data_IF_044858937144
#
_entry.id   IF_044858937144
#
_cell.length_a   1.000
_cell.length_b   1.000
_cell.length_c   1.000
_cell.angle_alpha   90.00
_cell.angle_beta   90.00
_cell.angle_gamma   90.00
#
_symmetry.space_group_name_H-M   'P 1'
#
loop_
_entity.id
_entity.type
_entity.pdbx_description
1 polymer ?
#
# COMPACT_ATOMS: atom_id res chain seq x y z
N UNK A 1 -2.54 -21.67 -22.60
CA UNK A 1 -3.47 -21.09 -23.22
C UNK A 1 -4.16 -19.92 -22.82
N UNK A 2 -4.50 -20.15 -21.99
CA UNK A 2 -5.84 -18.88 -20.77
C UNK A 2 -4.92 -17.61 -20.94
N UNK A 3 -3.74 -17.37 -20.24
CA UNK A 3 -2.68 -16.17 -20.62
C UNK A 3 -2.85 -15.83 -21.95
N UNK A 4 -2.79 -16.38 -23.28
CA UNK A 4 -2.58 -16.13 -24.24
C UNK A 4 -4.50 -15.10 -24.78
N UNK A 5 -5.36 -15.90 -24.83
CA UNK A 5 -6.50 -15.56 -24.63
C UNK A 5 -6.79 -14.22 -23.81
N UNK A 6 -6.46 -14.47 -22.90
CA UNK A 6 -6.40 -13.15 -21.87
C UNK A 6 -5.72 -11.81 -22.16
N UNK A 7 -4.51 -12.04 -22.92
CA UNK A 7 -3.76 -10.89 -23.11
C UNK A 7 -4.32 -10.71 -24.66
N UNK A 8 -5.03 -11.32 -25.87
CA UNK A 8 -5.95 -10.85 -27.10
C UNK A 8 -7.31 -10.16 -26.04
N UNK A 9 -7.73 -10.65 -25.46
CA UNK A 9 -8.92 -10.20 -24.70
C UNK A 9 -8.84 -8.37 -24.54
N UNK A 10 -7.43 -7.85 -23.92
CA UNK A 10 -7.44 -6.87 -23.66
C UNK A 10 -6.84 -5.70 -24.97
N UNK A 11 -6.59 -6.24 -25.92
CA UNK A 11 -6.34 -5.97 -27.22
C UNK A 11 -7.50 -5.61 -27.88
N UNK A 12 -8.70 -6.44 -27.44
CA UNK A 12 -10.01 -5.88 -28.48
C UNK A 12 -10.60 -4.86 -28.00
N UNK A 13 -11.17 -3.56 -28.81
CA UNK A 13 -11.68 -2.48 -28.94
C UNK A 13 -13.13 -2.76 -28.20
N UNK A 14 -13.62 -2.23 -27.11
CA UNK A 14 -14.89 -2.13 -26.24
C UNK A 14 -15.10 -3.53 -25.43
N UNK A 15 -13.94 -4.26 -25.21
CA UNK A 15 -13.88 -5.45 -24.17
C UNK A 15 -13.55 -4.47 -22.50
N UNK A 16 -14.08 -4.26 -21.65
CA UNK A 16 -13.81 -3.57 -20.85
C UNK A 16 -13.56 -4.96 -19.93
N UNK A 17 -12.82 -4.29 -19.26
CA UNK A 17 -12.52 -5.52 -18.01
C UNK A 17 -14.11 -5.47 -16.94
N UNK A 18 -15.15 -4.68 -17.35
CA UNK A 18 -16.54 -5.09 -16.76
C UNK A 18 -17.20 -6.02 -17.50
N UNK A 19 -16.59 -6.30 -18.92
CA UNK A 19 -17.49 -7.21 -19.86
C UNK A 19 -16.83 -7.95 -19.98
N UNK A 20 -15.33 -8.12 -19.72
CA UNK A 20 -14.71 -9.64 -19.55
C UNK A 20 -15.16 -10.57 -18.13
N UNK A 21 -15.36 -9.80 -17.06
CA UNK A 21 -15.86 -10.10 -15.89
C UNK A 21 -17.60 -11.13 -16.25
N UNK A 22 -18.49 -10.35 -16.97
CA UNK A 22 -19.68 -10.60 -17.14
C UNK A 22 -19.57 -11.93 -18.22
N UNK A 23 -18.64 -12.00 -19.56
CA UNK A 23 -18.43 -12.84 -19.88
C UNK A 23 -18.09 -14.35 -18.95
N UNK A 24 -17.24 -13.95 -18.18
CA UNK A 24 -16.32 -15.15 -17.13
C UNK A 24 -17.43 -15.70 -16.23
N UNK A 25 -18.26 -15.18 -16.42
CA UNK A 25 -19.06 -15.75 -15.45
C UNK A 25 -19.92 -16.70 -16.46
N UNK A 26 -20.49 -16.77 -17.12
CA UNK A 26 -21.05 -17.70 -18.11
C UNK A 26 -19.79 -18.36 -18.87
N UNK A 27 -18.96 -17.93 -19.11
CA UNK A 27 -17.72 -18.79 -19.61
C UNK A 27 -16.89 -19.80 -18.99
N UNK A 28 -16.85 -19.30 -17.85
CA UNK A 28 -15.82 -19.80 -16.74
C UNK A 28 -13.91 -19.62 -17.25
N UNK A 29 -14.10 -19.57 -18.80
CA UNK A 29 -12.36 -19.24 -19.22
C UNK A 29 -12.21 -18.81 -20.55
N UNK A 30 -11.22 -18.08 -21.06
CA UNK A 30 -11.11 -17.23 -21.68
C UNK A 30 -11.00 -17.80 -23.11
N UNK A 31 -10.93 -19.19 -23.01
CA UNK A 31 -10.67 -20.34 -24.34
C UNK A 31 -12.13 -20.55 -24.59
N UNK A 32 -12.91 -20.81 -23.71
CA UNK A 32 -14.01 -20.89 -24.10
C UNK A 32 -14.83 -19.67 -25.10
N UNK A 33 -14.31 -18.49 -24.75
CA UNK A 33 -14.77 -17.10 -25.21
C UNK A 33 -14.47 -17.42 -26.41
N UNK A 34 -13.06 -17.91 -26.52
CA UNK A 34 -12.79 -17.71 -28.31
C UNK A 34 -13.26 -19.07 -29.13
N UNK A 35 -13.47 -19.99 -28.51
CA UNK A 35 -13.03 -21.33 -28.71
C UNK A 35 -14.67 -22.16 -29.15
N UNK A 36 -15.51 -21.79 -28.33
CA UNK A 36 -16.86 -22.66 -28.27
C UNK A 36 -18.15 -21.81 -29.10
N UNK A 37 -19.04 -22.91 -29.24
CA UNK A 37 -20.35 -22.13 -29.98
C UNK A 37 -20.69 -21.14 -29.47
N UNK A 38 -21.04 -20.24 -29.37
CA UNK A 38 -21.93 -19.06 -29.24
C UNK A 38 -23.65 -19.43 -28.73
N UNK A 39 -23.96 -20.44 -28.93
CA UNK A 39 -25.19 -20.45 -29.15
C UNK A 39 -25.40 -21.88 -27.80
N UNK A 40 -24.21 -21.97 -26.72
CA UNK A 40 -24.34 -22.67 -25.99
C UNK A 40 -24.32 -21.99 -24.51
N UNK A 41 -24.88 -20.20 -24.85
CA UNK A 41 -24.67 -19.37 -23.74
C UNK A 41 -25.56 -18.80 -24.04
N UNK A 42 -25.89 -18.15 -22.49
CA UNK A 42 -27.51 -17.25 -22.53
C UNK A 42 -27.65 -16.26 -24.31
N UNK A 43 -28.88 -15.83 -24.51
CA UNK A 43 -29.02 -15.79 -25.69
C UNK A 43 -28.29 -14.04 -25.52
N UNK A 44 -28.09 -13.34 -24.21
CA UNK A 44 -27.65 -11.95 -23.99
C UNK A 44 -26.05 -12.08 -24.30
N UNK A 45 -25.42 -13.12 -24.06
CA UNK A 45 -23.95 -13.18 -24.16
C UNK A 45 -23.41 -13.77 -25.98
N UNK A 46 -24.36 -14.38 -26.26
CA UNK A 46 -24.26 -14.63 -27.68
C UNK A 46 -23.60 -13.62 -28.94
N UNK A 47 -24.22 -12.39 -28.91
CA UNK A 47 -23.80 -11.61 -29.95
C UNK A 47 -22.61 -10.81 -29.66
N UNK A 48 -22.74 -11.15 -27.82
CA UNK A 48 -20.68 -10.34 -27.77
C UNK A 48 -20.17 -11.41 -27.85
N UNK A 49 -20.14 -12.56 -27.34
CA UNK A 49 -19.10 -13.05 -28.37
C UNK A 49 -18.92 -13.91 -29.27
N UNK A 50 -19.80 -13.79 -30.28
CA UNK A 50 -19.45 -13.80 -31.60
C UNK A 50 -19.05 -12.61 -32.32
N UNK A 51 -18.89 -11.50 -31.76
CA UNK A 51 -18.55 -10.28 -32.19
C UNK A 51 -17.20 -10.26 -32.08
N UNK A 52 -16.65 -10.89 -30.17
CA UNK A 52 -15.49 -11.09 -30.36
C UNK A 52 -14.68 -12.38 -30.60
N UNK A 53 -15.24 -13.44 -31.53
CA UNK A 53 -14.81 -14.31 -32.19
C UNK A 53 -14.07 -13.88 -33.43
N UNK A 54 -15.59 -13.16 -34.22
CA UNK A 54 -15.38 -12.24 -34.92
C UNK A 54 -13.82 -11.53 -35.38
N UNK A 55 -13.94 -10.53 -34.41
CA UNK A 55 -12.16 -9.71 -34.13
C UNK A 55 -11.46 -10.37 -33.99
N UNK A 56 -11.07 -11.64 -33.25
CA UNK A 56 -10.25 -12.88 -33.03
C UNK A 56 -9.70 -13.35 -34.35
N UNK A 57 -10.37 -13.11 -35.33
CA UNK A 57 -10.18 -13.90 -36.67
C UNK A 57 -9.38 -12.82 -37.69
N UNK A 58 -9.92 -11.52 -37.09
CA UNK A 58 -9.29 -10.18 -38.15
C UNK A 58 -7.48 -10.57 -38.08
N UNK A 59 -6.98 -10.75 -36.32
CA UNK A 59 -5.83 -10.34 -36.27
C UNK A 59 -5.43 -9.06 -35.97
N UNK A 60 -6.17 -8.26 -36.22
CA UNK A 60 -5.75 -7.00 -35.83
C UNK A 60 -4.95 -6.28 -34.71
N UNK A 61 -4.91 -7.20 -34.05
CA UNK A 61 -4.69 -7.27 -32.25
C UNK A 61 -3.22 -7.99 -32.57
N UNK A 62 -2.67 -8.64 -33.17
CA UNK A 62 -1.71 -9.73 -33.46
C UNK A 62 -0.17 -8.69 -32.95
N UNK A 63 -0.24 -7.39 -33.92
CA UNK A 63 0.85 -6.19 -33.43
C UNK A 63 1.54 -6.07 -32.10
N UNK A 64 0.37 -5.81 -31.56
CA UNK A 64 -0.08 -4.91 -30.21
C UNK A 64 0.14 -6.26 -29.26
N UNK A 65 -0.45 -7.49 -29.50
CA UNK A 65 0.17 -8.58 -28.27
C UNK A 65 1.57 -8.70 -28.32
N UNK A 66 2.36 -9.12 -29.86
CA UNK A 66 3.68 -9.30 -29.83
C UNK A 66 4.55 -8.28 -29.27
N UNK A 67 4.28 -6.92 -29.16
CA UNK A 67 4.65 -5.74 -28.59
C UNK A 67 4.68 -5.89 -26.81
N UNK A 68 3.65 -6.34 -26.43
CA UNK A 68 3.29 -6.35 -25.23
C UNK A 68 4.35 -7.87 -24.34
N UNK A 69 4.32 -9.10 -25.04
CA UNK A 69 4.50 -9.80 -24.78
C UNK A 69 6.15 -9.39 -24.81
N UNK A 70 6.95 -8.77 -25.72
CA UNK A 70 8.63 -8.55 -25.74
C UNK A 70 8.82 -7.86 -24.59
N UNK A 71 8.06 -7.00 -24.14
CA UNK A 71 8.07 -5.98 -23.07
C UNK A 71 8.06 -6.58 -22.13
N UNK A 72 7.08 -7.85 -22.07
CA UNK A 72 6.62 -8.47 -20.06
C UNK A 72 8.28 -9.37 -20.41
N UNK A 73 8.63 -9.77 -21.32
CA UNK A 73 9.69 -10.93 -21.70
C UNK A 73 11.21 -10.12 -20.99
N UNK A 74 11.29 -8.93 -21.62
CA UNK A 74 12.36 -7.66 -21.40
C UNK A 74 12.74 -7.37 -20.08
N UNK A 75 11.52 -7.68 -19.19
CA UNK A 75 11.47 -7.35 -17.75
C UNK A 75 10.64 -8.30 -16.83
N UNK A 76 10.94 -9.55 -17.38
CA UNK A 76 10.56 -10.95 -16.43
C UNK A 76 9.44 -11.27 -15.62
N UNK A 77 8.38 -10.06 -16.49
CA UNK A 77 7.15 -10.70 -15.85
C UNK A 77 6.49 -11.49 -16.54
N UNK A 78 5.29 -11.98 -15.55
CA UNK A 78 4.37 -13.16 -15.58
C UNK A 78 2.89 -12.10 -15.86
N UNK A 79 1.85 -13.29 -16.21
CA UNK A 79 0.21 -12.57 -16.64
C UNK A 79 -0.25 -13.51 -15.98
N UNK A 80 -1.07 -13.13 -15.20
CA UNK A 80 -1.67 -13.65 -14.05
C UNK A 80 -3.23 -13.39 -14.49
N UNK A 81 -4.22 -14.33 -15.08
CA UNK A 81 -5.55 -14.39 -15.94
C UNK A 81 -6.73 -14.25 -14.45
N UNK A 82 -7.47 -14.05 -14.18
CA UNK A 82 -8.85 -14.13 -13.37
C UNK A 82 -8.93 -15.73 -13.18
N UNK A 83 -9.26 -16.41 -14.74
CA UNK A 83 -9.26 -17.57 -14.20
C UNK A 83 -8.13 -18.18 -13.56
N UNK A 84 -7.12 -17.82 -13.77
CA UNK A 84 -5.94 -18.84 -13.21
C UNK A 84 -6.27 -19.22 -11.63
N UNK A 85 -5.63 -20.31 -11.34
CA UNK A 85 -5.30 -20.85 -9.78
C UNK A 85 -4.58 -19.37 -9.44
N UNK A 86 -3.80 -19.08 -10.06
CA UNK A 86 -2.57 -18.48 -9.23
C UNK A 86 -3.24 -16.72 -8.65
N UNK A 87 -4.37 -16.75 -9.27
CA UNK A 87 -4.91 -15.34 -8.56
C UNK A 87 -5.30 -15.27 -7.78
N UNK A 88 -5.11 -14.20 -7.30
CA UNK A 88 -5.29 -14.13 -5.90
C UNK A 88 -6.90 -13.64 -4.98
N UNK A 89 -6.66 -14.99 -3.85
CA UNK A 89 -8.68 -14.81 -3.65
C UNK A 89 -9.14 -13.61 -3.07
N UNK A 90 -8.07 -13.13 -2.51
CA UNK A 90 -8.87 -11.87 -1.72
C UNK A 90 -9.41 -10.99 -2.91
N UNK A 91 -8.14 -10.74 -3.32
CA UNK A 91 -8.70 -9.66 -5.37
C UNK A 91 -9.87 -10.14 -5.50
N UNK A 92 -10.02 -11.44 -6.21
CA UNK A 92 -10.95 -11.94 -7.04
C UNK A 92 -12.13 -11.96 -6.05
N UNK A 93 -12.36 -11.79 -4.91
CA UNK A 93 -13.82 -11.93 -4.41
C UNK A 93 -14.36 -9.98 -4.46
N UNK A 94 -13.55 -9.24 -4.61
CA UNK A 94 -14.07 -8.01 -4.74
C UNK A 94 -14.65 -7.51 -6.66
N UNK A 95 -15.30 -6.53 -6.12
CA UNK A 95 -16.46 -6.46 -7.49
C UNK A 95 -15.08 -5.48 -8.80
N UNK A 96 -14.59 -5.20 -7.77
CA UNK A 96 -13.27 -4.26 -9.22
C UNK A 96 -11.83 -5.24 -9.47
N UNK A 97 -11.91 -6.49 -9.05
CA UNK A 97 -10.90 -7.09 -9.18
C UNK A 97 -10.49 -7.26 -11.05
N UNK A 98 -9.41 -6.94 -11.46
CA UNK A 98 -8.81 -6.75 -12.81
C UNK A 98 -8.74 -8.25 -13.32
N UNK A 99 -9.31 -8.46 -14.60
CA UNK A 99 -9.36 -9.46 -15.13
C UNK A 99 -7.73 -10.03 -15.23
N UNK A 100 -6.81 -9.12 -15.54
CA UNK A 100 -5.59 -9.50 -15.85
C UNK A 100 -4.72 -8.81 -14.46
N UNK A 101 -3.56 -9.44 -14.10
CA UNK A 101 -2.78 -9.40 -12.99
C UNK A 101 -1.26 -9.06 -13.85
N UNK A 102 -0.44 -8.15 -14.31
CA UNK A 102 1.12 -8.63 -14.58
C UNK A 102 1.91 -8.15 -13.49
N UNK A 103 2.50 -9.12 -13.05
CA UNK A 103 3.47 -9.44 -12.02
C UNK A 103 5.08 -9.58 -12.67
N UNK A 104 6.12 -8.83 -11.73
CA UNK A 104 7.49 -9.20 -11.71
C UNK A 104 8.11 -9.50 -10.46
N UNK A 105 8.71 -10.54 -10.12
CA UNK A 105 8.68 -11.28 -8.82
C UNK A 105 8.34 -12.18 -8.72
N UNK A 106 8.51 -12.18 -7.31
CA UNK A 106 7.81 -13.54 -6.78
C UNK A 106 6.30 -13.89 -6.63
N UNK A 107 5.28 -14.05 -7.22
CA UNK A 107 4.22 -14.40 -7.37
C UNK A 107 3.42 -14.45 -6.27
N UNK A 108 4.07 -15.61 -5.28
CA UNK A 108 3.75 -16.28 -4.17
C UNK A 108 3.29 -15.38 -3.21
N UNK A 109 4.08 -14.36 -2.83
CA UNK A 109 3.66 -13.26 -2.16
C UNK A 109 2.01 -13.00 -2.09
N UNK A 110 1.75 -13.08 -3.32
CA UNK A 110 0.27 -12.38 -3.75
C UNK A 110 -0.85 -13.09 -2.99
N UNK A 111 -0.55 -14.04 -2.35
CA UNK A 111 -1.35 -15.53 -1.72
C UNK A 111 -1.10 -15.23 0.12
N UNK A 112 0.03 -14.63 0.41
CA UNK A 112 0.38 -14.82 1.97
C UNK A 112 -0.29 -13.50 2.39
N UNK A 113 -0.77 -12.83 3.65
CA UNK A 113 -1.74 -12.54 4.78
C UNK A 113 -0.69 -10.86 4.53
N UNK A 114 -1.51 -9.96 3.69
CA UNK A 114 -1.05 -8.84 3.37
C UNK A 114 -1.85 -7.76 4.29
N UNK A 115 -0.88 -7.11 5.00
CA UNK A 115 -1.41 -4.99 5.33
C UNK A 115 -1.00 -4.20 4.44
N UNK A 116 -1.95 -3.59 3.73
CA UNK A 116 -1.75 -1.90 2.91
C UNK A 116 -1.32 -1.22 3.55
N UNK A 117 -0.44 -0.51 3.79
CA UNK A 117 0.36 0.73 4.07
C UNK A 117 -0.21 2.38 3.47
N UNK A 118 -0.71 3.01 4.00
CA UNK A 118 -0.75 4.09 2.83
C UNK A 118 -1.31 5.41 3.81
N UNK A 119 -0.79 6.80 3.02
CA UNK A 119 -0.71 7.76 3.90
C UNK A 119 -0.28 9.51 2.63
N UNK A 120 0.03 10.30 3.41
CA UNK A 120 0.46 11.35 2.83
C UNK A 120 1.99 10.78 1.92
N UNK A 121 2.01 11.65 0.90
CA UNK A 121 3.26 11.70 0.23
C UNK A 121 4.12 12.91 0.54
N UNK A 122 3.64 14.20 1.59
CA UNK A 122 4.14 14.88 2.41
C UNK A 122 4.02 14.36 3.54
N UNK A 123 5.18 13.63 4.58
CA UNK A 123 5.15 12.72 5.68
C UNK A 123 5.78 13.64 6.69
N UNK A 124 5.16 13.96 7.76
CA UNK A 124 6.00 14.76 9.24
C UNK A 124 7.24 13.14 9.28
N UNK A 125 7.54 13.92 10.36
CA UNK A 125 8.94 12.81 10.84
C UNK A 125 9.00 11.83 11.49
N UNK A 126 7.45 12.10 12.40
CA UNK A 126 7.21 11.20 12.97
C UNK A 126 6.10 10.17 12.44
N UNK A 127 5.43 10.22 11.27
CA UNK A 127 4.77 9.96 10.57
C UNK A 127 6.32 8.78 9.44
N UNK A 128 6.83 9.51 9.03
CA UNK A 128 8.17 8.72 8.65
C UNK A 128 8.38 7.96 9.59
N UNK A 129 9.27 7.44 11.08
CA UNK A 129 9.19 6.92 11.75
C UNK A 129 7.96 5.64 12.02
N UNK A 130 7.07 5.63 12.06
CA UNK A 130 6.01 5.06 12.22
C UNK A 130 5.96 4.40 10.85
N UNK A 131 6.11 5.05 10.00
CA UNK A 131 5.75 4.46 8.72
C UNK A 131 6.70 3.37 8.66
N UNK A 132 7.98 3.08 8.98
CA UNK A 132 9.23 2.53 8.67
C UNK A 132 8.73 1.39 9.99
N UNK A 133 8.68 2.05 11.25
CA UNK A 133 9.10 1.18 12.40
C UNK A 133 8.05 0.17 12.20
N UNK A 134 6.63 0.54 11.96
CA UNK A 134 5.51 -0.64 12.50
C UNK A 134 5.34 -1.44 11.46
N UNK A 135 6.24 -1.18 9.62
CA UNK A 135 6.55 -1.94 8.70
C UNK A 135 7.51 -2.72 9.07
N UNK A 136 7.74 -2.37 9.73
CA UNK A 136 9.30 -3.45 9.98
C UNK A 136 9.02 -4.18 11.17
N UNK A 137 8.28 -3.84 12.12
CA UNK A 137 7.22 -5.00 13.14
C UNK A 137 6.63 -5.89 12.85
N UNK A 138 5.63 -5.49 11.91
CA UNK A 138 4.65 -6.42 11.32
C UNK A 138 5.19 -7.20 10.04
N UNK A 139 6.23 -6.63 9.31
CA UNK A 139 6.90 -7.63 8.61
C UNK A 139 7.55 -9.28 9.23
N UNK A 140 8.31 -8.65 10.42
CA UNK A 140 8.73 -9.68 11.46
C UNK A 140 7.71 -10.72 11.85
N UNK A 141 6.47 -10.23 12.24
CA UNK A 141 5.70 -11.43 12.53
C UNK A 141 4.97 -11.33 11.05
N UNK A 142 5.66 -11.95 10.02
CA UNK A 142 5.04 -12.87 8.99
C UNK A 142 4.11 -12.29 7.62
N UNK A 143 3.81 -10.92 8.20
CA UNK A 143 2.94 -9.95 7.19
C UNK A 143 3.43 -9.55 5.83
N UNK A 144 3.03 -9.65 4.76
CA UNK A 144 3.75 -8.95 3.30
C UNK A 144 2.82 -7.17 3.35
N UNK A 145 3.71 -6.43 3.19
CA UNK A 145 3.43 -5.30 2.71
C UNK A 145 2.79 -5.01 1.57
N UNK A 146 1.67 -4.71 1.23
CA UNK A 146 1.03 -3.82 0.24
C UNK A 146 0.97 -2.79 0.04
N UNK A 147 1.48 -2.05 -0.96
CA UNK A 147 1.43 -0.17 -1.07
C UNK A 147 1.63 -0.23 -2.37
N UNK A 148 1.32 0.97 -2.59
CA UNK A 148 1.84 1.98 -3.73
C UNK A 148 2.99 2.24 -4.30
N UNK A 149 3.52 2.48 -5.08
CA UNK A 149 5.02 2.92 -5.15
C UNK A 149 5.03 3.97 -5.06
N UNK A 150 4.31 5.00 -4.48
CA UNK A 150 4.35 6.82 -4.46
C UNK A 150 5.51 7.31 -3.53
N UNK A 151 5.80 8.36 -2.98
CA UNK A 151 6.77 9.07 -2.13
C UNK A 151 5.80 9.27 -0.79
N UNK A 152 6.68 9.40 0.00
CA UNK A 152 6.37 9.32 1.45
C UNK A 152 6.15 8.32 2.11
N UNK A 153 4.99 7.82 2.85
CA UNK A 153 4.56 6.72 3.61
C UNK A 153 4.67 5.47 2.83
N UNK A 154 4.65 5.85 1.45
CA UNK A 154 4.10 4.03 0.52
C UNK A 154 5.36 3.79 0.46
N UNK A 155 6.43 4.77 0.04
CA UNK A 155 7.80 4.44 -0.36
C UNK A 155 8.91 3.74 1.35
N UNK A 156 7.71 4.96 2.20
CA UNK A 156 8.72 4.04 3.78
C UNK A 156 8.15 2.86 4.23
N UNK A 157 7.26 2.32 4.16
CA UNK A 157 6.32 1.34 4.49
C UNK A 157 7.08 0.09 3.60
N UNK A 158 7.13 0.13 2.04
CA UNK A 158 8.11 -0.99 1.52
C UNK A 158 9.92 -1.06 1.83
N UNK A 159 10.00 0.41 2.21
CA UNK A 159 11.80 0.06 2.86
C UNK A 159 12.25 -0.33 4.11
N UNK A 160 10.64 0.01 5.18
CA UNK A 160 10.86 -0.70 6.84
C UNK A 160 10.32 -1.70 6.16
N UNK A 161 9.71 -3.01 5.06
CA UNK A 161 9.53 -4.00 5.38
C UNK A 161 10.85 -5.17 4.46
N UNK A 162 11.17 -4.24 3.85
CA UNK A 162 13.36 -5.11 3.19
C UNK A 162 14.07 -4.66 4.23
N UNK A 163 14.03 -3.80 5.38
CA UNK A 163 15.08 -3.46 6.48
C UNK A 163 14.21 -4.74 7.28
N UNK A 164 13.68 -5.31 7.26
CA UNK A 164 13.34 -6.47 8.25
C UNK A 164 13.39 -7.69 7.55
N UNK A 165 14.21 -7.77 5.93
CA UNK A 165 14.33 -8.98 5.51
C UNK A 165 12.80 -9.56 4.78
N UNK A 166 11.84 -8.75 5.13
CA UNK A 166 10.40 -9.22 5.08
C UNK A 166 9.99 -8.86 3.42
N UNK A 167 8.68 -10.07 2.92
CA UNK A 167 7.95 -9.37 1.80
C UNK A 167 7.47 -8.19 1.81
N UNK A 168 7.33 -7.64 0.36
CA UNK A 168 6.64 -6.30 -0.06
C UNK A 168 5.93 -6.49 -1.28
N UNK A 169 4.90 -6.02 -1.59
CA UNK A 169 3.87 -5.81 -2.88
C UNK A 169 3.65 -4.69 -2.84
N UNK A 170 4.63 -3.93 -4.00
CA UNK A 170 4.24 -2.75 -4.64
C UNK A 170 2.79 -2.33 -6.06
N UNK A 171 1.76 -2.06 -6.07
CA UNK A 171 1.09 -1.85 -6.76
C UNK A 171 1.31 -0.54 -7.69
N UNK A 172 1.42 -1.25 -8.80
CA UNK A 172 2.36 0.15 -9.87
C UNK A 172 0.56 0.51 -10.55
N UNK A 173 0.65 1.62 -10.82
CA UNK A 173 -0.58 3.09 -11.51
C UNK A 173 0.17 2.86 -12.90
N UNK A 174 1.20 2.41 -13.03
CA UNK A 174 1.62 2.56 -14.31
C UNK A 174 2.11 0.57 -15.51
N UNK A 175 2.95 0.42 -16.55
CA UNK A 175 3.13 -0.67 -16.66
C UNK A 175 3.77 -1.53 -16.05
N UNK A 176 4.04 -2.64 -16.24
CA UNK A 176 5.23 -3.36 -15.13
C UNK A 176 6.38 -3.24 -15.57
N UNK A 177 6.93 -2.45 -16.60
CA UNK A 177 8.03 -1.89 -17.35
C UNK A 177 8.23 -0.63 -16.68
N UNK A 178 7.44 -0.03 -16.81
CA UNK A 178 7.26 1.44 -16.46
C UNK A 178 7.17 1.98 -14.73
N UNK A 179 8.54 2.68 -14.03
CA UNK A 179 8.77 3.04 -12.57
C UNK A 179 8.24 4.18 -12.17
N UNK A 180 7.11 4.66 -11.68
CA UNK A 180 7.11 6.02 -11.36
C UNK A 180 6.46 5.70 -9.89
N UNK A 181 7.10 6.79 -8.92
CA UNK A 181 7.89 8.38 -9.51
C UNK A 181 9.39 7.50 -9.97
N UNK A 182 9.69 7.90 -11.05
CA UNK A 182 11.15 7.96 -11.20
C UNK A 182 12.18 7.69 -10.19
N UNK A 183 12.08 8.52 -9.12
CA UNK A 183 13.53 8.43 -8.16
C UNK A 183 12.92 6.54 -7.27
N UNK A 184 12.25 6.04 -7.40
CA UNK A 184 11.44 4.96 -6.54
C UNK A 184 12.55 4.07 -7.64
N UNK A 185 12.89 4.52 -8.79
CA UNK A 185 13.66 3.09 -9.65
C UNK A 185 14.40 1.71 -8.73
N UNK A 186 15.65 2.55 -7.64
CA UNK A 186 15.84 1.72 -6.92
C UNK A 186 15.27 0.83 -5.84
N UNK A 187 14.14 1.77 -5.18
CA UNK A 187 13.76 0.89 -4.63
C UNK A 187 12.65 -0.33 -4.99
N UNK A 188 11.93 -0.16 -6.45
CA UNK A 188 11.42 -0.90 -7.37
C UNK A 188 12.38 -2.40 -7.41
N UNK A 189 13.33 -2.07 -7.93
CA UNK A 189 14.36 -3.19 -8.05
C UNK A 189 14.84 -3.80 -6.46
N UNK A 190 15.36 -3.11 -5.77
CA UNK A 190 15.64 -3.74 -4.20
C UNK A 190 14.22 -4.26 -3.96
N UNK A 191 12.93 -4.24 -4.00
CA UNK A 191 11.81 -5.34 -3.90
C UNK A 191 11.59 -6.37 -5.04
N UNK A 192 12.47 -6.25 -6.28
CA UNK A 192 12.31 -7.56 -7.10
C UNK A 192 13.21 -8.28 -6.14
N UNK A 193 14.59 -7.56 -6.18
CA UNK A 193 16.12 -8.97 -5.64
C UNK A 193 16.14 -8.88 -4.43
N UNK A 194 15.14 -8.92 -3.65
CA UNK A 194 14.84 -9.18 -2.00
C UNK A 194 14.01 -10.12 -2.01
N UNK A 195 13.07 -10.76 -3.51
CA UNK A 195 12.25 -11.78 -3.22
C UNK A 195 10.35 -11.04 -2.97
N UNK A 196 10.23 -9.64 -3.24
CA UNK A 196 8.68 -9.00 -3.32
C UNK A 196 8.54 -9.35 -4.26
N UNK A 197 7.74 -8.20 -4.90
CA UNK A 197 6.81 -8.38 -6.23
C UNK A 197 6.29 -6.75 -6.71
N UNK A 198 6.03 -6.76 -7.99
CA UNK A 198 5.96 -5.48 -8.09
C UNK A 198 4.55 -6.27 -9.02
N UNK A 199 3.23 -5.43 -9.10
CA UNK A 199 1.97 -6.14 -9.82
C UNK A 199 1.39 -4.39 -10.54
N UNK A 200 0.79 -4.87 -11.53
CA UNK A 200 -0.07 -4.03 -11.95
C UNK A 200 -1.06 -4.17 -12.59
N UNK A 201 -2.06 -4.02 -13.26
CA UNK A 201 -3.27 -4.13 -13.91
C UNK A 201 -3.44 -3.16 -15.40
N UNK A 202 -2.27 -2.29 -15.45
CA UNK A 202 -2.15 -1.68 -16.77
C UNK A 202 -0.93 -2.09 -17.43
N UNK A 203 -1.41 -2.41 -19.41
CA UNK A 203 -0.36 -3.26 -20.57
C UNK A 203 1.06 -2.56 -20.16
N UNK A 204 1.89 -3.34 -20.60
CA UNK A 204 3.21 -2.80 -20.44
C UNK A 204 3.48 -1.71 -21.59
N UNK A 205 4.37 -1.21 -21.35
CA UNK A 205 4.52 0.43 -21.31
C UNK A 205 3.95 1.84 -21.18
N UNK A 206 2.82 1.08 -20.72
CA UNK A 206 1.43 2.27 -19.48
C UNK A 206 1.97 3.41 -18.74
N UNK A 207 1.96 4.30 -19.36
CA UNK A 207 2.38 5.70 -18.82
C UNK A 207 1.79 5.95 -17.78
N UNK A 208 2.26 6.89 -16.94
CA UNK A 208 1.70 7.79 -15.60
C UNK A 208 0.01 8.53 -16.02
N UNK A 209 -0.90 8.21 -15.47
CA UNK A 209 -1.77 9.17 -15.81
C UNK A 209 -2.53 9.51 -14.43
N UNK A 210 -2.99 10.63 -13.93
CA UNK A 210 -3.77 10.69 -12.96
C UNK A 210 -4.56 10.24 -12.39
N UNK A 211 -5.69 9.81 -13.45
CA UNK A 211 -6.65 8.74 -13.41
C UNK A 211 -5.84 7.13 -12.77
N UNK A 212 -5.23 6.77 -13.26
CA UNK A 212 -4.95 5.69 -13.22
C UNK A 212 -4.43 5.02 -11.60
N UNK A 213 -3.64 6.34 -10.33
CA UNK A 213 -3.77 6.00 -9.33
C UNK A 213 -4.91 5.40 -8.13
N UNK A 214 -6.12 6.42 -8.28
CA UNK A 214 -7.01 6.05 -8.18
C UNK A 214 -7.68 4.82 -8.53
N UNK A 215 -7.76 4.48 -9.29
CA UNK A 215 -8.09 3.09 -9.86
C UNK A 215 -7.51 1.99 -9.35
N UNK A 216 -5.68 2.22 -9.26
CA UNK A 216 -4.99 1.03 -8.68
C UNK A 216 -5.47 0.77 -7.56
N UNK A 217 -5.87 1.84 -6.80
CA UNK A 217 -6.13 2.02 -5.40
C UNK A 217 -6.75 0.27 -4.68
N UNK A 218 -7.75 0.45 -5.69
CA UNK A 218 -8.83 -1.07 -5.29
C UNK A 218 -7.91 -2.31 -5.72
N UNK A 219 -6.60 -1.95 -5.62
CA UNK A 219 -5.94 -3.55 -6.26
C UNK A 219 -5.10 -3.64 -4.56
N UNK A 220 -4.64 -2.30 -4.19
CA UNK A 220 -4.22 -2.11 -2.59
C UNK A 220 -5.11 -3.02 -1.33
N UNK A 221 -6.15 -2.30 -1.61
CA UNK A 221 -7.05 -2.88 -0.81
C UNK A 221 -7.53 -3.96 -0.92
N UNK A 222 -7.73 -4.44 -1.92
CA UNK A 222 -8.55 -5.98 -2.33
C UNK A 222 -7.17 -7.02 -2.34
N UNK A 223 -6.08 -6.74 -2.29
CA UNK A 223 -5.25 -8.22 -1.98
C UNK A 223 -5.07 -7.84 -0.38
N UNK A 224 -5.26 -6.84 0.63
CA UNK A 224 -5.16 -7.13 2.20
C UNK A 224 -5.90 -7.30 2.68
N UNK A 225 -5.77 -7.69 4.12
CA UNK A 225 -6.81 -8.19 5.15
C UNK A 225 -7.37 -6.91 5.79
N UNK A 226 -6.17 -6.00 5.28
CA UNK A 226 -6.70 -4.55 6.46
C UNK A 226 -5.67 -3.68 5.82
N UNK A 227 -6.23 -2.14 6.06
CA UNK A 227 -5.55 -0.82 5.39
C UNK A 227 -4.97 0.06 6.41
N UNK A 228 -3.89 0.53 6.84
CA UNK A 228 -3.18 1.12 7.88
C UNK A 228 -3.02 2.23 7.33
N UNK A 229 -3.54 3.15 7.90
CA UNK A 229 -3.85 4.96 7.53
C UNK A 229 -2.51 5.74 8.24
N UNK A 230 -1.18 5.80 8.04
CA UNK A 230 -0.20 6.38 9.20
C UNK A 230 -0.43 7.97 9.25
N UNK A 231 -1.04 8.96 8.12
CA UNK A 231 -1.37 10.36 8.30
C UNK A 231 -2.04 10.39 7.12
N UNK A 232 -3.11 11.11 6.95
CA UNK A 232 -3.68 11.56 5.91
C UNK A 232 -4.57 12.98 5.63
N UNK A 233 -4.16 14.00 5.15
CA UNK A 233 -5.24 15.05 5.29
C UNK A 233 -6.79 15.00 4.88
N UNK A 234 -7.81 15.62 5.08
CA UNK A 234 -9.15 15.33 4.46
C UNK A 234 -9.45 15.03 3.14
N UNK A 235 -8.31 15.63 2.31
CA UNK A 235 -8.31 15.86 0.73
C UNK A 235 -7.56 14.42 0.14
N UNK A 236 -6.68 13.61 0.96
CA UNK A 236 -5.51 12.74 0.54
C UNK A 236 -6.03 11.78 -0.48
N UNK A 237 -5.64 11.08 -1.24
CA UNK A 237 -5.60 9.66 -1.90
C UNK A 237 -5.72 8.58 -1.26
N UNK A 238 -4.92 8.83 -0.55
CA UNK A 238 -5.16 7.95 0.82
C UNK A 238 -6.79 7.27 1.42
N UNK A 239 -7.50 8.54 1.67
CA UNK A 239 -8.55 8.14 2.56
C UNK A 239 -9.10 7.42 1.10
N UNK A 240 -9.32 7.62 -0.02
CA UNK A 240 -9.66 6.67 -1.37
C UNK A 240 -9.91 5.20 -1.25
N UNK A 241 -8.13 4.44 -0.49
CA UNK A 241 -7.87 3.67 -0.22
C UNK A 241 -8.65 2.62 0.45
N UNK A 242 -8.40 3.71 1.78
CA UNK A 242 -9.79 3.44 3.03
C UNK A 242 -11.02 3.48 2.74
N UNK A 243 -11.45 4.02 2.08
CA UNK A 243 -12.91 3.55 1.53
C UNK A 243 -13.06 2.80 0.86
N UNK A 244 -12.27 2.25 -0.33
CA UNK A 244 -12.37 1.15 -1.15
C UNK A 244 -12.10 -0.27 -0.07
N UNK A 245 -11.29 -0.24 0.95
CA UNK A 245 -11.23 -0.98 2.03
C UNK A 245 -12.40 -1.84 2.47
N UNK A 246 -13.19 -0.66 3.11
CA UNK A 246 -14.44 -0.99 3.82
C UNK A 246 -15.24 -1.65 2.96
N UNK A 247 -15.62 -0.60 1.69
CA UNK A 247 -16.77 -1.32 0.47
C UNK A 247 -16.17 -2.73 0.12
N UNK A 248 -14.94 -3.40 0.06
CA UNK A 248 -14.13 -4.19 0.02
C UNK A 248 -14.36 -5.01 1.39
N UNK A 249 -14.60 -5.02 2.47
CA UNK A 249 -15.07 -5.69 3.76
C UNK A 249 -13.55 -6.03 4.42
N UNK A 250 -12.88 -4.48 3.94
CA UNK A 250 -11.13 -4.92 5.20
C UNK A 250 -11.59 -4.06 5.99
N UNK A 251 -10.76 -3.96 7.27
CA UNK A 251 -10.58 -3.43 8.46
C UNK A 251 -9.97 -1.98 7.50
N UNK A 252 -10.11 -1.39 8.75
CA UNK A 252 -9.38 -0.11 8.65
C UNK A 252 -8.48 0.77 9.79
N UNK A 253 -7.82 0.74 9.74
CA UNK A 253 -6.79 0.91 10.91
C UNK A 253 -6.02 2.88 10.59
N UNK A 254 -5.85 3.50 11.57
CA UNK A 254 -5.62 5.01 11.95
C UNK A 254 -4.74 5.40 12.37
N UNK A 255 -3.77 5.72 12.21
CA UNK A 255 -3.17 6.48 13.65
C UNK A 255 -3.31 7.68 13.76
N UNK A 256 -4.02 7.86 15.59
CA UNK A 256 -3.99 9.50 15.72
C UNK A 256 -3.34 10.25 15.45
N UNK A 257 -3.21 11.34 15.53
CA UNK A 257 -2.40 12.52 16.08
C UNK A 257 -2.99 13.58 16.56
N UNK A 258 -2.09 14.70 16.73
CA UNK A 258 -2.36 16.07 16.90
C UNK A 258 -3.84 16.77 16.38
N UNK A 259 -4.60 17.44 16.93
CA UNK A 259 -5.64 17.66 16.17
C UNK A 259 -5.42 19.06 15.76
N UNK A 260 -4.44 19.67 15.89
CA UNK A 260 -3.75 20.96 15.11
C UNK A 260 -2.90 20.32 13.43
N UNK A 261 -2.64 19.24 13.75
CA UNK A 261 -1.51 18.79 12.63
C UNK A 261 -2.73 18.11 11.28
N UNK A 262 -2.52 19.17 10.02
CA UNK A 262 -3.43 18.67 9.08
C UNK A 262 -3.40 17.61 8.38
N UNK A 263 -2.54 16.43 8.87
CA UNK A 263 -2.51 15.40 8.38
C UNK A 263 -2.59 14.68 8.85
N UNK A 264 -3.25 14.84 10.56
CA UNK A 264 -3.81 13.68 11.40
C UNK A 264 -5.46 13.93 10.81
N UNK A 265 -6.07 14.77 10.43
CA UNK A 265 -7.24 14.69 10.49
C UNK A 265 -8.06 14.17 9.33
N UNK A 266 -7.41 13.33 8.41
CA UNK A 266 -7.86 11.90 7.37
C UNK A 266 -8.20 10.86 8.42
N UNK A 267 -6.73 10.54 9.67
CA UNK A 267 -7.22 9.87 10.25
C UNK A 267 -8.38 9.94 11.36
N UNK A 268 -8.30 11.23 12.20
CA UNK A 268 -9.52 11.25 12.84
C UNK A 268 -10.75 11.04 11.99
N UNK A 269 -10.95 11.45 10.88
CA UNK A 269 -12.34 11.53 9.64
C UNK A 269 -12.58 10.03 9.98
N UNK A 270 -11.22 8.81 9.64
CA UNK A 270 -12.26 7.58 9.17
C UNK A 270 -11.98 6.48 10.74
N UNK A 271 -11.16 7.56 12.05
CA UNK A 271 -11.61 7.34 13.14
C UNK A 271 -13.25 7.25 13.69
N UNK A 272 -13.89 8.57 13.00
CA UNK A 272 -14.98 9.10 13.91
C UNK A 272 -15.67 8.17 12.81
N UNK A 273 -15.77 7.63 11.78
CA UNK A 273 -16.44 6.93 10.89
C UNK A 273 -16.46 4.89 11.30
N UNK A 274 -15.49 4.66 12.27
CA UNK A 274 -15.73 3.31 12.63
C UNK A 274 -14.32 2.36 12.29
N UNK A 275 -12.99 3.52 11.93
CA UNK A 275 -11.85 2.73 11.59
C UNK A 275 -11.54 2.39 12.71
N UNK A 276 -10.45 1.83 13.38
CA UNK A 276 -9.80 1.30 14.25
C UNK A 276 -8.62 2.22 14.73
N UNK A 277 -8.98 2.95 15.66
CA UNK A 277 -7.83 3.55 16.35
C UNK A 277 -6.73 2.85 16.76
N UNK A 278 -5.05 2.91 16.37
CA UNK A 278 -4.05 2.18 17.00
C UNK A 278 -2.93 2.93 17.30
N UNK A 279 -2.84 2.40 18.62
CA UNK A 279 -1.20 3.72 19.48
C UNK A 279 -0.01 2.72 19.20
N UNK A 280 -0.38 1.19 18.21
CA UNK A 280 1.02 0.42 17.96
C UNK A 280 0.55 -0.34 17.23
N UNK A 281 1.90 -1.28 16.00
CA UNK A 281 1.79 -2.34 15.57
C UNK A 281 0.99 -3.31 15.82
N UNK A 282 1.34 -3.61 17.29
CA UNK A 282 0.73 -4.83 18.03
C UNK A 282 -1.07 -4.95 18.27
N UNK A 283 -1.47 -3.50 18.13
CA UNK A 283 -2.98 -3.52 17.73
C UNK A 283 -3.86 -4.04 16.82
N UNK A 284 -2.80 -3.79 15.38
CA UNK A 284 -3.12 -4.52 14.41
C UNK A 284 -3.19 -5.83 14.38
N UNK A 285 -2.44 -6.13 15.01
CA UNK A 285 -1.87 -7.52 14.84
C UNK A 285 -3.28 -8.68 16.19
N UNK A 286 -3.35 -7.81 17.15
CA UNK A 286 -4.71 -8.51 17.64
C UNK A 286 -5.93 -8.13 16.91
N UNK A 287 -6.24 -7.45 16.26
CA UNK A 287 -7.55 -7.26 15.38
C UNK A 287 -7.42 -8.51 14.02
N UNK A 288 -6.31 -8.51 13.86
CA UNK A 288 -6.54 -9.37 12.55
C UNK A 288 -6.71 -10.72 13.03
N UNK A 289 -5.77 -11.23 13.80
CA UNK A 289 -5.43 -12.63 14.89
C UNK A 289 -6.85 -12.70 14.85
N UNK A 290 -7.74 -12.12 15.96
CA UNK A 290 -9.28 -12.30 16.19
C UNK A 290 -9.89 -12.52 15.22
N UNK A 291 -9.92 -11.68 13.85
CA UNK A 291 -10.54 -12.17 12.92
C UNK A 291 -10.24 -13.42 11.91
N UNK A 292 -9.06 -13.76 11.89
CA UNK A 292 -8.32 -14.87 11.09
C UNK A 292 -8.16 -16.06 11.86
N UNK A 293 -8.21 -16.04 13.86
CA UNK A 293 -8.76 -16.97 14.61
C UNK A 293 -9.87 -18.19 14.64
N UNK A 294 -10.54 -17.28 13.25
CA UNK A 294 -11.84 -18.30 13.06
C UNK A 294 -11.27 -18.56 11.44
N UNK A 295 -10.28 -18.60 11.01
CA UNK A 295 -9.88 -19.60 10.11
C UNK A 295 -8.24 -20.21 10.19
N UNK A 296 -8.62 -21.54 9.19
CA UNK A 296 -7.68 -21.74 9.80
C UNK A 296 -6.36 -21.35 10.29
N UNK A 297 -5.04 -21.67 10.73
CA UNK A 297 -3.97 -21.02 11.30
C UNK A 297 -2.93 -21.12 10.00
N UNK A 298 -2.58 -19.47 9.35
CA UNK A 298 -1.99 -19.41 8.41
C UNK A 298 -0.53 -20.01 8.74
N UNK A 299 0.08 -20.99 7.69
CA UNK A 299 1.51 -20.98 7.90
C UNK A 299 2.28 -20.10 7.66
N UNK A 300 3.40 -19.59 8.91
CA UNK A 300 4.49 -18.82 8.91
C UNK A 300 3.88 -17.47 9.71
N UNK A 301 2.31 -17.92 10.28
CA UNK A 301 2.57 -16.45 11.16
C UNK A 301 2.90 -17.26 12.45
N UNK A 302 3.83 -16.56 13.33
CA UNK A 302 4.22 -17.10 15.19
C UNK A 302 3.17 -17.03 15.54
N UNK A 303 3.10 -17.95 16.55
CA UNK A 303 2.08 -17.26 17.56
C UNK A 303 2.40 -16.23 18.59
N UNK A 304 1.59 -15.10 18.69
CA UNK A 304 2.05 -14.35 19.70
C UNK A 304 1.76 -14.62 20.82
N UNK A 305 2.79 -15.14 21.45
CA UNK A 305 3.38 -14.67 22.81
C UNK A 305 2.41 -13.26 23.42
N UNK A 306 1.26 -13.34 24.49
CA UNK A 306 0.94 -12.47 24.44
C UNK A 306 1.69 -11.18 24.91
N UNK A 307 1.68 -10.24 23.76
CA UNK A 307 2.44 -9.26 23.95
C UNK A 307 1.69 -7.87 24.79
N UNK A 308 1.84 -8.51 26.09
CA UNK A 308 1.56 -7.51 27.38
C UNK A 308 2.94 -6.93 27.62
N UNK A 309 2.33 -5.70 26.29
CA UNK A 309 3.42 -4.51 26.17
C UNK A 309 2.87 -3.72 25.20
N UNK A 310 2.14 -2.79 25.87
CA UNK A 310 1.81 -1.44 25.43
C UNK A 310 3.98 -1.41 24.95
N UNK A 311 4.33 -1.49 24.10
CA UNK A 311 5.59 -0.90 23.27
C UNK A 311 4.92 0.60 23.46
N UNK A 312 5.53 1.13 24.67
CA UNK A 312 4.97 2.29 25.62
C UNK A 312 6.22 2.78 24.40
N UNK A 313 5.10 4.08 23.38
CA UNK A 313 5.94 4.72 22.36
C UNK A 313 7.42 4.79 23.38
N UNK A 314 8.41 4.33 22.37
CA UNK A 314 9.55 4.14 23.21
C UNK A 314 10.41 5.72 23.66
N UNK A 315 9.61 6.20 25.21
CA UNK A 315 10.39 7.65 25.40
C UNK A 315 11.27 7.26 25.77
N UNK A 316 12.45 6.24 25.64
CA UNK A 316 13.40 6.08 26.61
C UNK A 316 14.51 6.77 25.59
N UNK A 317 15.19 7.61 25.53
CA UNK A 317 16.03 8.18 24.94
C UNK A 317 16.95 6.82 24.48
N UNK A 318 17.63 7.12 22.77
CA UNK A 318 18.78 6.39 22.57
C UNK A 318 19.66 6.02 23.72
N UNK A 319 20.13 4.92 23.49
CA UNK A 319 20.89 4.80 24.65
C UNK A 319 22.31 5.38 24.83
N UNK A 320 22.98 5.44 23.41
CA UNK A 320 24.12 6.41 23.38
C UNK A 320 23.72 7.89 23.16
N UNK A 321 22.13 8.80 23.88
CA UNK A 321 22.30 9.95 23.65
C UNK A 321 22.45 10.34 24.92
N UNK A 322 23.42 10.98 25.56
CA UNK A 322 22.81 11.81 26.97
C UNK A 322 22.33 13.38 26.81
N UNK A 323 21.25 13.66 27.79
CA UNK A 323 21.25 14.87 27.87
C UNK A 323 21.30 15.49 29.28
N UNK A 324 21.37 16.53 29.16
CA UNK A 324 21.65 17.59 30.62
C UNK A 324 20.10 17.28 31.30
N UNK A 325 20.22 18.22 32.58
CA UNK A 325 18.59 18.62 33.13
C UNK A 325 18.03 20.04 32.36
N UNK A 326 18.70 21.04 31.86
CA UNK A 326 17.96 22.13 30.88
C UNK A 326 17.87 21.46 29.47
N UNK A 327 18.27 20.83 29.09
CA UNK A 327 17.88 19.80 27.59
C UNK A 327 16.34 19.05 27.71
N UNK A 328 16.55 18.32 28.91
CA UNK A 328 15.17 17.33 29.67
C UNK A 328 13.78 18.40 29.64
N UNK A 329 14.37 19.37 30.66
CA UNK A 329 13.30 20.21 31.06
C UNK A 329 12.93 20.84 29.70
N UNK A 330 13.55 21.46 28.53
CA UNK A 330 13.14 21.85 27.44
C UNK A 330 12.64 20.78 26.48
N UNK A 331 13.10 19.59 26.87
CA UNK A 331 12.55 18.42 25.81
C UNK A 331 11.09 18.62 26.47
N UNK A 332 10.55 17.89 27.37
CA UNK A 332 9.29 18.48 28.56
C UNK A 332 8.38 19.37 27.88
N UNK A 333 9.21 20.99 28.24
CA UNK A 333 8.33 21.75 27.73
C UNK A 333 7.63 21.86 26.22
N UNK A 334 8.50 21.56 25.03
CA UNK A 334 8.19 21.51 23.74
C UNK A 334 7.23 20.38 23.78
N UNK A 335 6.94 19.10 24.47
CA UNK A 335 6.03 18.42 23.96
C UNK A 335 6.10 17.62 22.53
N UNK A 336 5.15 16.94 22.13
CA UNK A 336 5.01 16.63 20.79
C UNK A 336 4.55 17.31 19.84
N UNK A 337 3.71 18.30 20.26
CA UNK A 337 2.84 19.00 18.85
C UNK A 337 3.73 20.18 18.80
N UNK A 338 3.57 20.86 17.56
CA UNK A 338 4.00 21.98 17.26
C UNK A 338 4.09 23.15 17.78
N UNK A 339 5.26 23.89 18.74
CA UNK A 339 5.21 25.25 19.25
C UNK A 339 6.98 25.95 18.29
N UNK A 340 6.46 26.56 18.27
CA UNK A 340 7.17 28.10 17.91
C UNK A 340 8.43 28.37 19.08
N UNK A 341 9.42 28.90 18.50
CA UNK A 341 10.38 29.24 19.17
C UNK A 341 9.72 30.71 20.38
N UNK A 342 8.55 31.61 20.11
CA UNK A 342 8.15 32.81 21.10
C UNK A 342 7.32 32.40 21.97
N UNK A 343 6.36 31.07 21.67
CA UNK A 343 5.81 30.58 22.75
C UNK A 343 6.98 30.10 24.15
N UNK A 344 7.96 29.29 23.92
CA UNK A 344 8.52 28.65 24.50
C UNK A 344 9.40 29.98 25.13
N UNK A 345 9.60 30.57 24.50
CA UNK A 345 10.26 31.86 25.44
C UNK A 345 9.21 32.76 26.76
N UNK A 346 8.11 32.30 26.03
CA UNK A 346 7.17 33.31 26.93
C UNK A 346 6.82 32.32 28.32
N UNK A 347 6.95 31.16 28.44
CA UNK A 347 7.13 30.52 29.82
C UNK A 347 8.67 30.85 30.43
N UNK A 348 9.02 31.15 30.29
CA UNK A 348 10.19 32.36 30.68
C UNK A 348 10.79 31.62 31.69
N UNK A 349 10.96 29.94 31.74
CA UNK A 349 12.10 29.11 31.81
C UNK A 349 13.35 29.27 31.34
N UNK A 350 13.66 29.71 30.22
CA UNK A 350 14.98 30.14 28.95
C UNK A 350 15.17 31.08 28.60
N UNK A 351 16.81 31.74 28.99
CA UNK A 351 16.92 32.86 28.28
C UNK A 351 16.58 32.61 26.62
N UNK A 352 16.58 33.24 25.52
CA UNK A 352 16.24 33.41 24.00
C UNK A 352 17.88 32.78 23.97
N UNK A 353 18.86 33.15 24.10
CA UNK A 353 20.39 32.85 24.09
C UNK A 353 20.59 31.50 24.46
N UNK A 354 20.14 30.92 25.75
CA UNK A 354 20.25 29.50 26.26
C UNK A 354 19.06 28.78 25.41
N UNK A 355 17.84 28.89 25.07
CA UNK A 355 16.79 28.40 24.14
C UNK A 355 17.31 28.23 22.77
N UNK A 356 17.49 28.75 22.54
CA UNK A 356 18.23 28.66 20.93
C UNK A 356 19.61 27.94 20.90
N UNK A 357 20.28 27.71 21.86
CA UNK A 357 21.65 26.64 22.24
C UNK A 357 21.01 25.62 22.36
N UNK A 358 20.07 25.39 23.11
CA UNK A 358 19.65 24.13 23.57
C UNK A 358 18.47 23.23 22.54
N UNK A 359 18.00 24.13 21.73
CA UNK A 359 17.28 23.57 20.93
C UNK A 359 17.77 23.01 19.66
N UNK A 360 19.28 23.63 19.31
CA UNK A 360 20.44 23.45 18.15
C UNK A 360 20.71 22.18 18.47
N UNK A 361 21.08 21.87 20.31
CA UNK A 361 22.00 20.57 20.48
C UNK A 361 20.66 19.43 20.80
N UNK A 362 19.50 19.94 20.81
CA UNK A 362 18.61 19.13 20.97
C UNK A 362 18.12 17.89 19.24
N UNK A 363 18.29 19.47 18.56
CA UNK A 363 17.99 19.21 17.24
C UNK A 363 19.26 18.33 16.34
N UNK A 364 20.24 18.35 17.16
CA UNK A 364 21.33 17.84 16.29
C UNK A 364 21.45 16.37 17.38
N UNK A 365 20.92 16.04 18.13
CA UNK A 365 20.80 14.81 19.29
C UNK A 365 19.32 14.05 18.52
N UNK A 366 18.69 14.77 17.44
CA UNK A 366 17.38 13.95 16.61
C UNK A 366 16.27 13.48 17.82
N UNK A 367 16.42 14.49 18.69
CA UNK A 367 15.20 14.55 19.97
C UNK A 367 14.50 15.89 19.50
N UNK A 368 14.61 16.49 19.27
CA UNK A 368 13.71 17.31 18.59
C UNK A 368 13.58 18.16 16.72
N UNK A 369 12.91 18.42 16.22
CA UNK A 369 12.38 19.08 14.61
C UNK A 369 12.23 20.24 14.50
N UNK A 370 12.79 21.48 13.81
CA UNK A 370 12.18 22.53 13.37
C UNK A 370 11.79 22.35 12.17
N UNK A 371 10.64 22.61 11.96
CA UNK A 371 9.49 22.72 10.91
C UNK A 371 8.60 23.79 10.62
N UNK A 372 9.59 24.96 9.80
CA UNK A 372 8.96 26.18 9.31
C UNK A 372 9.33 27.14 10.55
N UNK A 373 9.83 27.24 11.43
CA UNK A 373 10.05 27.97 12.86
C UNK A 373 9.46 27.45 14.07
N UNK A 374 8.67 26.30 13.83
CA UNK A 374 7.94 25.53 15.05
C UNK A 374 9.18 24.41 15.34
N UNK A 375 9.32 23.52 16.61
CA UNK A 375 9.77 22.94 17.15
C UNK A 375 8.99 21.80 17.76
N UNK A 376 9.32 20.21 17.57
CA UNK A 376 8.32 19.55 18.15
C UNK A 376 9.36 18.39 18.67
N UNK A 377 8.62 17.69 19.42
CA UNK A 377 9.43 16.40 20.00
C UNK A 377 9.44 15.43 19.18
N UNK A 378 10.59 14.36 18.76
CA UNK A 378 10.84 13.48 18.25
C UNK A 378 10.25 12.18 18.82
N UNK A 379 10.64 11.18 20.46
CA UNK A 379 11.03 10.89 21.41
C UNK A 379 10.17 11.26 22.40
#
# INVERSE_FOLDING_TARGET
MECHYALVAQQLDGFTAKRQRQLLEYCQSYSAIFEADPSDYPTEAQPVIAGLQAHYREHSWQRKLDHSQQRLERCGAQVIPITSSDYPILLNQTDGAPPILYVRGNSDNLHLPQIAVVGSRRVTRGGETNALEWSEFLARHGFVFTSGLARGVNGLAHEGALKAQGKTIAVMGTGIDVVYPRAHNRLAEQIVSQGGTLVTEFEPGAEPRPSHFPRRNRIISGLSLGVLVVEAAIRSGSLITARLALEQNRDVFAIPGSIHNPQSRGCHHLIKQGAHLVECAGDIVGELHSALGSLQPIEGLQPLERLDGHATANTALPPNVSIDSDERRLLEAIGFDPVDMDALARDGQFSSVDLFRLLVSLELKGLVENQHGAYQRLR
#
